data_IF_564218065195
#
_entry.id   IF_564218065195
#
_cell.length_a   1.000
_cell.length_b   1.000
_cell.length_c   1.000
_cell.angle_alpha   90.00
_cell.angle_beta   90.00
_cell.angle_gamma   90.00
#
_symmetry.space_group_name_H-M   'P 1'
#
loop_
_entity.id
_entity.type
_entity.pdbx_description
1 polymer ?
#
# COMPACT_ATOMS: atom_id res chain seq x y z
N UNK A 1 27.32 -24.33 12.82
CA UNK A 1 25.85 -24.64 11.88
C UNK A 1 25.36 -22.89 12.53
N UNK A 2 25.84 -22.69 13.67
CA UNK A 2 25.12 -20.71 13.55
C UNK A 2 25.37 -19.80 13.44
N UNK A 3 26.46 -19.83 12.49
CA UNK A 3 27.03 -18.88 11.46
C UNK A 3 26.31 -18.97 9.93
N UNK A 4 25.97 -20.04 9.64
CA UNK A 4 25.60 -20.12 8.13
C UNK A 4 23.76 -19.74 8.72
N UNK A 5 23.36 -20.37 9.45
CA UNK A 5 22.19 -19.97 9.58
C UNK A 5 21.73 -18.09 9.57
N UNK A 6 22.49 -17.17 10.48
CA UNK A 6 22.80 -15.95 10.09
C UNK A 6 22.53 -15.01 8.97
N UNK A 7 23.38 -16.15 8.27
CA UNK A 7 23.98 -15.12 7.01
C UNK A 7 22.20 -15.36 6.30
N UNK A 8 22.06 -16.69 6.05
CA UNK A 8 20.65 -17.08 5.41
C UNK A 8 19.50 -16.39 5.94
N UNK A 9 19.15 -15.55 6.92
CA UNK A 9 18.62 -14.81 7.91
C UNK A 9 18.30 -13.46 7.08
N UNK A 10 19.94 -13.10 7.25
CA UNK A 10 20.69 -12.03 6.90
C UNK A 10 20.19 -11.38 5.56
N UNK A 11 20.36 -12.21 4.61
CA UNK A 11 20.11 -12.80 2.97
C UNK A 11 18.66 -12.23 2.27
N UNK A 12 17.85 -12.90 3.61
CA UNK A 12 16.36 -13.07 3.27
C UNK A 12 15.66 -11.83 3.69
N UNK A 13 15.91 -10.85 4.50
CA UNK A 13 15.61 -10.00 4.83
C UNK A 13 16.15 -9.10 4.25
N UNK A 14 17.68 -8.91 3.30
CA UNK A 14 17.60 -8.05 2.34
C UNK A 14 17.20 -7.75 1.06
N UNK A 15 16.38 -9.12 0.25
CA UNK A 15 16.11 -9.43 -0.42
C UNK A 15 14.63 -9.36 -0.09
N UNK A 16 14.26 -9.04 0.84
CA UNK A 16 12.67 -9.00 1.45
C UNK A 16 12.92 -7.02 1.11
N UNK A 17 13.43 -6.08 1.81
CA UNK A 17 13.47 -4.98 1.35
C UNK A 17 13.95 -4.59 0.21
N UNK A 18 14.51 -5.00 -0.84
CA UNK A 18 14.93 -5.00 -2.09
C UNK A 18 13.16 -4.95 -2.84
N UNK A 19 12.50 -6.21 -2.20
CA UNK A 19 11.42 -6.72 -2.86
C UNK A 19 10.22 -5.49 -2.85
N UNK A 20 10.28 -5.04 -1.14
CA UNK A 20 9.58 -3.81 -0.99
C UNK A 20 9.52 -2.71 -1.55
N UNK A 21 10.91 -2.69 -2.16
CA UNK A 21 11.30 -0.88 -2.63
C UNK A 21 10.61 -0.91 -4.01
N UNK A 22 10.77 -2.13 -4.50
CA UNK A 22 10.22 -2.54 -5.65
C UNK A 22 9.07 -1.96 -6.17
N UNK A 23 8.02 -3.01 -4.92
CA UNK A 23 6.44 -2.43 -4.43
C UNK A 23 6.22 -1.12 -4.51
N UNK A 24 7.02 -0.44 -3.23
CA UNK A 24 6.98 1.23 -3.70
C UNK A 24 7.05 1.41 -4.54
N UNK A 25 7.99 1.89 -5.31
CA UNK A 25 8.50 2.50 -6.82
C UNK A 25 7.04 2.18 -7.62
N UNK A 26 6.44 1.34 -7.74
CA UNK A 26 4.96 0.60 -8.24
C UNK A 26 4.12 1.08 -7.94
N UNK A 27 4.26 1.81 -6.75
CA UNK A 27 2.82 2.19 -6.26
C UNK A 27 2.66 4.11 -5.86
N UNK A 28 3.96 4.05 -5.83
CA UNK A 28 4.42 5.88 -6.05
C UNK A 28 3.56 6.36 -7.37
N UNK A 29 3.40 5.85 -8.58
CA UNK A 29 2.98 6.27 -9.15
C UNK A 29 0.89 6.06 -9.29
N UNK A 30 0.81 5.39 -8.35
CA UNK A 30 -0.72 5.43 -8.18
C UNK A 30 -1.84 6.54 -8.12
N UNK A 31 -1.21 7.19 -7.09
CA UNK A 31 -1.92 8.18 -6.66
C UNK A 31 -2.07 9.43 -7.94
N UNK A 32 -1.17 9.80 -8.49
CA UNK A 32 -0.81 11.00 -10.06
C UNK A 32 -1.66 9.83 -11.05
N UNK A 33 -1.26 8.89 -11.39
CA UNK A 33 -1.90 8.03 -12.68
C UNK A 33 -3.60 7.74 -12.30
N UNK A 34 -4.26 7.72 -11.15
CA UNK A 34 -5.24 7.62 -10.38
C UNK A 34 -6.14 9.02 -10.72
N UNK A 35 -5.11 10.46 -10.35
CA UNK A 35 -5.73 11.76 -10.72
C UNK A 35 -5.90 11.69 -12.06
N UNK A 36 -5.37 11.27 -12.98
CA UNK A 36 -5.47 11.13 -14.77
C UNK A 36 -6.38 10.43 -14.68
N UNK A 37 -6.66 9.50 -14.41
CA UNK A 37 -7.49 8.54 -15.20
C UNK A 37 -9.04 9.18 -14.98
N UNK A 38 -9.35 9.68 -13.57
CA UNK A 38 -10.38 10.07 -13.11
C UNK A 38 -10.77 11.20 -13.75
N UNK A 39 -9.80 11.82 -14.26
CA UNK A 39 -10.14 13.12 -14.89
C UNK A 39 -11.13 12.95 -15.89
N UNK A 40 -11.50 12.01 -16.94
CA UNK A 40 -11.82 11.77 -18.18
C UNK A 40 -12.85 10.15 -17.58
N UNK A 41 -12.42 9.51 -16.66
CA UNK A 41 -13.13 8.45 -16.44
C UNK A 41 -13.78 8.50 -15.37
N UNK A 42 -14.84 7.83 -15.18
CA UNK A 42 -15.63 7.75 -13.66
C UNK A 42 -15.00 7.08 -12.43
N UNK A 43 -15.03 7.42 -11.53
CA UNK A 43 -14.22 6.83 -10.48
C UNK A 43 -14.46 5.64 -10.17
N UNK A 44 -16.05 5.20 -10.19
CA UNK A 44 -16.05 3.47 -10.05
C UNK A 44 -15.62 2.79 -11.06
N UNK A 45 -15.57 3.37 -12.00
CA UNK A 45 -14.92 2.32 -13.68
C UNK A 45 -13.34 2.13 -13.25
N UNK A 46 -12.84 3.41 -12.79
CA UNK A 46 -11.33 3.19 -12.17
C UNK A 46 -10.84 2.68 -11.23
N UNK A 47 -11.74 2.47 -10.48
CA UNK A 47 -11.47 1.67 -8.90
C UNK A 47 -11.86 -0.26 -9.50
N UNK A 48 -13.08 0.16 -10.08
CA UNK A 48 -13.26 -1.77 -10.39
C UNK A 48 -12.68 -2.25 -11.58
N UNK A 49 -13.05 -1.29 -13.00
CA UNK A 49 -12.57 -1.89 -13.69
C UNK A 49 -10.91 -2.08 -13.52
N UNK A 50 -9.78 -1.31 -12.95
CA UNK A 50 -8.30 -2.07 -13.18
C UNK A 50 -8.45 -3.34 -11.96
N UNK A 51 -9.11 -3.27 -11.15
CA UNK A 51 -9.38 -4.68 -10.92
C UNK A 51 -9.71 -5.61 -11.94
N UNK A 52 -10.79 -5.95 -12.28
CA UNK A 52 -10.94 -6.80 -13.64
C UNK A 52 -10.09 -6.36 -14.29
N UNK A 53 -9.43 -5.75 -15.20
CA UNK A 53 -7.93 -6.23 -15.91
C UNK A 53 -7.27 -6.68 -15.07
N UNK A 54 -6.57 -6.71 -14.26
CA UNK A 54 -6.04 -7.43 -12.86
C UNK A 54 -6.27 -8.78 -12.95
N UNK A 55 -7.62 -9.18 -12.06
CA UNK A 55 -8.31 -10.02 -12.55
C UNK A 55 -8.05 -11.07 -13.54
N UNK A 56 -8.28 -10.85 -14.98
CA UNK A 56 -7.50 -11.19 -16.37
C UNK A 56 -6.12 -11.77 -15.80
N UNK A 57 -5.35 -10.99 -16.02
CA UNK A 57 -3.71 -11.20 -15.87
C UNK A 57 -3.77 -12.18 -14.59
N UNK A 58 -4.36 -12.14 -13.52
CA UNK A 58 -4.21 -13.19 -12.62
C UNK A 58 -4.73 -14.40 -12.69
N UNK A 59 -6.11 -14.61 -13.84
CA UNK A 59 -6.19 -15.78 -13.80
C UNK A 59 -5.33 -16.36 -15.15
N UNK A 60 -4.68 -15.82 -15.65
CA UNK A 60 -3.02 -16.22 -16.86
C UNK A 60 -2.50 -17.05 -15.86
N UNK A 61 -2.17 -15.74 -14.98
CA UNK A 61 -1.24 -16.59 -14.09
C UNK A 61 -1.06 -17.58 -13.06
N UNK A 62 -2.21 -17.76 -12.80
CA UNK A 62 -2.64 -19.05 -11.46
C UNK A 62 -3.20 -20.19 -12.82
N UNK A 63 -3.01 -20.61 -13.82
CA UNK A 63 -2.93 -21.24 -14.69
C UNK A 63 -1.82 -21.61 -15.42
N UNK A 64 -1.49 -20.49 -15.62
CA UNK A 64 0.12 -21.33 -16.21
C UNK A 64 1.09 -21.75 -14.98
N UNK A 65 0.88 -21.31 -13.75
CA UNK A 65 1.51 -21.66 -12.57
C UNK A 65 1.08 -23.27 -12.05
N UNK A 66 -0.13 -23.63 -12.88
CA UNK A 66 -1.17 -24.23 -11.94
C UNK A 66 -1.21 -24.42 -10.30
N UNK A 67 -1.56 -23.05 -9.99
CA UNK A 67 -1.40 -23.13 -8.82
C UNK A 67 -2.47 -23.73 -7.91
N UNK A 68 -2.45 -24.24 -6.79
CA UNK A 68 -2.92 -24.83 -5.47
C UNK A 68 -4.39 -24.07 -5.47
N UNK A 69 -5.37 -24.39 -5.06
CA UNK A 69 -6.70 -23.39 -4.77
C UNK A 69 -6.79 -23.82 -3.08
N UNK A 70 -6.96 -22.03 -2.42
CA UNK A 70 -6.89 -22.06 -1.68
C UNK A 70 -7.95 -23.03 -0.34
N UNK A 71 -7.40 -22.86 0.78
CA UNK A 71 -8.82 -23.74 1.62
C UNK A 71 -9.64 -22.95 2.46
N UNK A 72 -10.14 -23.48 2.92
CA UNK A 72 -11.62 -22.62 3.25
C UNK A 72 -11.25 -21.27 4.24
N UNK A 73 -9.98 -21.23 5.16
CA UNK A 73 -9.62 -20.66 6.06
C UNK A 73 -8.68 -19.32 5.32
N UNK A 74 -7.76 -19.89 4.23
CA UNK A 74 -7.28 -18.87 3.38
C UNK A 74 -8.07 -18.31 2.44
N UNK A 75 -9.33 -18.63 1.80
CA UNK A 75 -10.56 -18.09 1.13
C UNK A 75 -11.31 -16.71 2.33
N UNK A 76 -11.39 -17.41 3.74
CA UNK A 76 -11.93 -15.78 4.17
C UNK A 76 -10.71 -14.36 4.20
N UNK A 77 -9.26 -14.74 4.45
CA UNK A 77 -8.28 -14.22 4.64
C UNK A 77 -8.34 -13.19 3.47
N UNK A 78 -8.55 -14.15 2.25
CA UNK A 78 -8.41 -13.78 0.93
C UNK A 78 -9.34 -12.26 1.30
N UNK A 79 -10.82 -12.77 1.48
CA UNK A 79 -11.54 -11.73 1.16
C UNK A 79 -11.26 -10.77 1.95
N UNK A 80 -10.46 -10.98 3.34
CA UNK A 80 -10.19 -9.11 3.74
C UNK A 80 -8.93 -8.60 3.00
N UNK A 81 -8.19 -9.67 2.77
CA UNK A 81 -6.94 -8.37 1.26
C UNK A 81 -8.11 -7.95 0.10
N UNK A 82 -9.06 -8.85 -0.29
CA UNK A 82 -9.74 -8.08 -1.67
C UNK A 82 -10.50 -6.69 -1.00
N UNK A 83 -10.95 -7.11 0.00
CA UNK A 83 -12.03 -5.86 0.54
C UNK A 83 -10.99 -4.66 0.76
N UNK A 84 -9.90 -5.00 1.35
CA UNK A 84 -8.69 -3.94 1.83
C UNK A 84 -7.98 -3.43 0.42
N UNK A 85 -7.49 -4.25 0.01
CA UNK A 85 -6.92 -3.76 -1.39
C UNK A 85 -6.94 -3.98 -2.71
N UNK A 86 -8.19 -4.88 -3.38
CA UNK A 86 -8.13 -4.93 -4.46
C UNK A 86 -9.52 -3.64 -4.98
N UNK A 87 -10.34 -3.36 -3.49
CA UNK A 87 -12.00 -2.57 -3.51
C UNK A 87 -11.45 -1.24 -2.88
N UNK A 88 -11.33 -1.33 -1.48
CA UNK A 88 -11.31 -0.51 -0.50
C UNK A 88 -10.61 0.84 -1.15
N UNK A 89 -9.15 0.13 -1.09
CA UNK A 89 -8.16 1.56 -1.54
C UNK A 89 -8.64 2.31 -2.67
N UNK A 90 -8.67 0.94 -3.82
CA UNK A 90 -8.79 1.65 -5.20
C UNK A 90 -10.32 2.77 -5.15
N UNK A 91 -11.51 2.29 -4.51
CA UNK A 91 -12.54 3.22 -4.41
C UNK A 91 -11.88 4.54 -3.65
N UNK A 92 -11.83 4.29 -3.12
CA UNK A 92 -11.91 5.29 -1.95
C UNK A 92 -10.58 6.19 -2.30
N UNK A 93 -9.64 6.27 -2.89
CA UNK A 93 -8.38 6.85 -3.55
C UNK A 93 -9.29 7.65 -4.93
N UNK A 94 -10.11 6.72 -5.51
CA UNK A 94 -10.36 7.14 -7.33
C UNK A 94 -11.75 8.22 -6.34
N UNK A 95 -12.60 8.64 -5.20
CA UNK A 95 -13.26 9.24 -5.09
C UNK A 95 -12.95 10.77 -4.81
N UNK A 96 -11.66 10.14 -3.98
CA UNK A 96 -11.49 11.36 -3.31
C UNK A 96 -10.19 11.92 -4.07
N UNK A 97 -10.00 11.91 -5.07
CA UNK A 97 -8.92 12.22 -6.00
C UNK A 97 -10.06 13.21 -7.26
N UNK A 98 -11.15 12.82 -7.13
CA UNK A 98 -11.87 13.68 -8.14
C UNK A 98 -12.05 15.20 -7.73
N UNK A 99 -11.68 15.54 -5.89
CA UNK A 99 -12.02 16.71 -5.98
C UNK A 99 -10.70 17.32 -4.58
N UNK A 100 -9.37 16.47 -4.99
CA UNK A 100 -8.50 16.70 -4.10
C UNK A 100 -7.14 16.02 -4.94
N UNK A 101 -6.43 16.84 -4.99
CA UNK A 101 -4.74 16.50 -5.61
C UNK A 101 -4.70 15.44 -5.32
N UNK A 102 -3.48 14.33 -6.32
CA UNK A 102 -2.45 13.69 -5.78
C UNK A 102 -1.77 14.08 -4.68
N UNK A 103 -0.75 15.17 -4.62
CA UNK A 103 0.11 15.44 -3.69
C UNK A 103 -0.56 15.53 -2.34
N UNK A 104 -1.73 16.41 -2.06
CA UNK A 104 -2.67 15.96 -0.73
C UNK A 104 -2.70 14.51 -0.35
N UNK A 105 -3.40 13.91 -1.29
CA UNK A 105 -3.81 12.40 -0.84
C UNK A 105 -2.34 11.67 -0.56
N UNK A 106 -1.33 12.63 -0.92
CA UNK A 106 0.21 11.26 -0.66
C UNK A 106 0.45 11.54 0.91
N UNK A 107 0.21 12.77 1.19
CA UNK A 107 0.05 13.45 2.60
C UNK A 107 -0.34 12.84 3.38
N UNK A 108 -1.85 12.57 3.55
CA UNK A 108 -2.46 11.46 4.03
C UNK A 108 -2.40 10.14 4.47
N UNK A 109 -2.05 9.36 2.90
CA UNK A 109 -1.86 8.23 2.84
C UNK A 109 -0.25 8.16 3.38
N UNK A 110 0.55 8.90 3.49
CA UNK A 110 2.11 9.16 4.84
C UNK A 110 1.73 7.66 5.84
N UNK A 111 0.65 8.03 6.73
CA UNK A 111 -0.10 7.06 7.89
C UNK A 111 -0.51 6.12 7.59
N UNK A 112 -0.19 5.52 6.45
CA UNK A 112 -0.57 4.06 6.19
C UNK A 112 0.45 2.79 6.65
N UNK A 113 1.81 3.40 6.92
CA UNK A 113 2.71 1.97 7.37
C UNK A 113 2.53 1.79 8.84
N UNK A 114 2.09 3.32 9.95
CA UNK A 114 1.89 3.35 10.91
C UNK A 114 0.90 2.54 11.23
N UNK A 115 -0.30 2.47 10.26
CA UNK A 115 -1.33 1.96 10.21
C UNK A 115 -1.52 0.15 10.34
N UNK A 116 -0.43 0.03 9.02
CA UNK A 116 -0.33 -1.55 8.93
C UNK A 116 0.79 -2.20 10.19
N UNK A 117 1.29 -1.32 10.58
CA UNK A 117 2.00 -1.86 11.78
C UNK A 117 0.84 -2.30 12.88
N UNK A 118 -0.38 -1.45 13.17
CA UNK A 118 -1.06 -1.83 14.07
C UNK A 118 -1.93 -3.00 13.35
N UNK A 119 -2.10 -2.91 11.97
CA UNK A 119 -2.91 -4.55 11.75
C UNK A 119 -2.15 -5.86 11.84
N UNK A 120 -0.28 -5.53 11.55
CA UNK A 120 1.03 -6.31 11.36
C UNK A 120 0.85 -7.20 13.40
N UNK A 121 0.33 -6.28 14.10
CA UNK A 121 0.67 -6.27 15.74
C UNK A 121 -1.09 -7.69 15.50
N UNK A 122 -2.15 -6.53 15.47
CA UNK A 122 -3.68 -7.71 16.18
C UNK A 122 -3.69 -9.05 14.93
N UNK A 123 -2.95 -8.88 13.76
CA UNK A 123 -3.55 -9.74 12.79
C UNK A 123 -2.21 -11.30 12.37
N UNK A 124 -1.21 -10.18 12.60
CA UNK A 124 -0.30 -11.37 11.52
C UNK A 124 0.85 -11.62 13.77
N UNK A 125 0.37 -11.35 14.58
CA UNK A 125 0.96 -11.57 16.08
C UNK A 125 2.45 -10.76 15.76
N UNK A 126 2.62 -10.05 14.96
CA UNK A 126 3.88 -8.89 15.36
C UNK A 126 4.06 -8.47 16.31
N UNK A 127 5.43 -8.03 17.36
CA UNK A 127 5.73 -7.24 18.07
C UNK A 127 7.00 -6.56 17.72
N UNK A 128 6.21 -5.31 17.47
CA UNK A 128 7.27 -4.21 17.25
C UNK A 128 7.65 -3.16 18.55
N UNK A 129 8.88 -2.79 18.66
CA UNK A 129 9.62 -2.10 19.99
C UNK A 129 8.55 -0.99 20.41
N UNK A 130 8.55 -0.31 21.84
CA UNK A 130 8.06 0.84 21.71
C UNK A 130 8.37 1.70 21.14
N UNK A 131 9.84 2.15 20.47
CA UNK A 131 10.26 3.68 19.56
C UNK A 131 9.51 3.58 18.29
N UNK A 132 8.86 2.13 17.78
CA UNK A 132 7.76 2.18 16.54
C UNK A 132 6.61 2.96 16.96
N UNK A 133 6.00 2.47 18.22
CA UNK A 133 4.93 3.24 18.51
C UNK A 133 4.74 4.95 18.92
N UNK A 134 6.05 5.38 19.12
CA UNK A 134 6.13 6.38 19.13
C UNK A 134 6.59 7.43 17.98
N UNK A 135 7.25 6.31 16.95
CA UNK A 135 7.02 6.87 15.64
C UNK A 135 5.95 6.81 14.90
N UNK A 136 4.72 5.87 14.78
CA UNK A 136 3.42 6.10 14.19
C UNK A 136 2.62 6.90 14.49
N UNK A 137 2.92 7.38 16.40
CA UNK A 137 2.25 8.56 16.83
C UNK A 137 2.87 10.24 16.49
N UNK A 138 4.44 9.98 16.32
CA UNK A 138 4.94 11.29 15.45
C UNK A 138 4.35 11.14 13.81
N UNK A 139 4.58 10.33 13.00
CA UNK A 139 3.96 10.36 12.01
C UNK A 139 2.72 10.72 12.17
N UNK A 140 1.37 10.34 12.39
CA UNK A 140 0.54 10.76 12.90
C UNK A 140 0.02 12.13 12.87
N UNK A 141 0.84 12.65 14.45
CA UNK A 141 0.92 14.38 14.67
C UNK A 141 1.24 14.97 13.60
N UNK A 142 2.13 14.17 12.55
CA UNK A 142 2.41 15.54 11.14
C UNK A 142 1.42 15.35 10.38
N UNK A 143 1.06 14.36 10.51
CA UNK A 143 -0.70 14.16 9.04
C UNK A 143 -1.21 15.11 9.74
N UNK A 144 -2.06 15.30 11.07
CA UNK A 144 -2.95 15.73 11.47
C UNK A 144 -2.57 17.19 11.18
N UNK A 145 -1.10 17.67 11.98
CA UNK A 145 -0.88 19.34 11.80
C UNK A 145 -0.87 19.47 10.31
N UNK A 146 -0.75 18.76 9.52
CA UNK A 146 -1.17 18.92 7.57
C UNK A 146 -2.52 19.35 7.80
N UNK A 147 -2.91 18.75 8.18
CA UNK A 147 -4.49 18.44 7.40
C UNK A 147 -4.78 20.42 8.22
N UNK A 148 -4.40 19.90 9.62
CA UNK A 148 -4.76 21.15 10.00
C UNK A 148 -4.49 22.57 9.16
N UNK A 149 -3.17 22.46 9.12
CA UNK A 149 -2.52 23.86 8.30
C UNK A 149 -2.58 24.10 7.00
N UNK A 150 -3.06 23.25 6.16
CA UNK A 150 -3.87 23.64 4.92
C UNK A 150 -5.67 23.95 4.89
N UNK A 151 -6.12 23.82 6.30
CA UNK A 151 -7.35 24.48 5.95
C UNK A 151 -8.17 23.50 6.22
N UNK A 152 -8.03 21.97 6.04
CA UNK A 152 -9.00 21.23 5.51
C UNK A 152 -9.90 20.70 6.68
N UNK A 153 -9.17 21.24 8.25
CA UNK A 153 -10.40 21.16 9.40
C UNK A 153 -11.29 22.33 9.97
N UNK A 154 -10.84 23.52 8.99
CA UNK A 154 -11.52 24.46 9.11
C UNK A 154 -13.11 24.69 8.79
N UNK A 155 -13.42 23.91 7.98
CA UNK A 155 -14.96 23.22 7.98
C UNK A 155 -15.14 21.54 8.23
N UNK A 156 -16.14 21.03 8.61
CA UNK A 156 -15.95 19.57 8.17
C UNK A 156 -15.04 19.06 7.43
N UNK A 157 -14.20 17.66 8.11
CA UNK A 157 -13.37 17.28 7.27
C UNK A 157 -14.04 16.85 5.76
N UNK A 158 -13.38 17.71 4.48
CA UNK A 158 -13.64 17.59 3.11
C UNK A 158 -13.55 15.65 3.21
N UNK A 159 -14.73 15.52 2.66
CA UNK A 159 -15.04 14.57 1.81
C UNK A 159 -14.08 13.38 1.62
N UNK A 160 -12.95 14.31 0.72
CA UNK A 160 -11.46 13.37 0.45
C UNK A 160 -11.05 12.87 1.28
N UNK A 161 -10.80 13.91 2.19
CA UNK A 161 -10.23 13.35 3.24
C UNK A 161 -10.53 12.20 4.34
N UNK A 162 -11.66 12.07 4.14
CA UNK A 162 -12.61 11.23 4.69
C UNK A 162 -12.61 9.65 4.10
N UNK A 163 -12.35 9.49 2.92
CA UNK A 163 -12.37 8.49 1.79
C UNK A 163 -10.96 8.69 1.78
N UNK A 164 -9.62 9.23 2.04
CA UNK A 164 -8.31 8.96 2.19
C UNK A 164 -8.54 7.98 3.48
N UNK A 165 -8.73 8.50 4.40
CA UNK A 165 -8.62 8.10 5.73
C UNK A 165 -9.48 6.23 5.44
N UNK A 166 -10.33 6.43 5.24
CA UNK A 166 -10.71 4.88 4.46
C UNK A 166 -9.54 3.95 3.60
N UNK A 167 -9.33 4.57 2.67
CA UNK A 167 -8.65 4.02 1.98
C UNK A 167 -7.66 3.00 3.09
N UNK A 168 -6.83 4.09 3.46
CA UNK A 168 -5.68 3.83 4.58
C UNK A 168 -6.51 3.28 5.16
N UNK A 169 -7.00 2.83 6.24
CA UNK A 169 -7.45 1.94 7.15
C UNK A 169 -7.63 0.31 6.14
N UNK A 170 -8.23 0.24 5.31
CA UNK A 170 -8.65 -0.89 4.38
C UNK A 170 -7.78 -1.38 3.68
N UNK A 171 -6.27 -0.37 3.24
CA UNK A 171 -5.56 -0.87 2.83
C UNK A 171 -4.02 -1.41 3.93
N UNK A 172 -3.96 -0.65 4.70
CA UNK A 172 -3.42 -1.60 5.84
C UNK A 172 -3.87 -2.63 6.18
N UNK A 173 -5.02 -2.72 6.42
CA UNK A 173 -5.56 -4.15 7.18
C UNK A 173 -5.73 -5.33 5.91
N UNK A 174 -5.76 -4.82 5.00
CA UNK A 174 -4.94 -6.04 3.47
C UNK A 174 -3.70 -6.31 3.38
N UNK A 175 -2.64 -5.37 4.17
CA UNK A 175 -1.47 -5.15 4.04
C UNK A 175 -1.02 -6.68 5.04
N UNK A 176 -1.35 -6.36 6.13
CA UNK A 176 -1.29 -6.77 7.05
C UNK A 176 -1.48 -8.81 6.84
N UNK A 177 -2.89 -8.43 6.49
CA UNK A 177 -3.20 -9.71 5.99
C UNK A 177 -2.87 -10.87 5.28
N UNK A 178 -2.46 -9.80 3.84
CA UNK A 178 -1.91 -10.56 2.55
C UNK A 178 -0.25 -10.60 2.93
N UNK A 179 0.10 -10.19 3.73
CA UNK A 179 1.84 -10.41 4.34
C UNK A 179 1.81 -11.78 4.98
N UNK A 180 0.79 -11.81 5.81
CA UNK A 180 0.90 -12.70 6.64
C UNK A 180 0.59 -14.25 5.66
N UNK A 181 -0.66 -13.47 4.85
CA UNK A 181 -1.23 -14.75 3.50
C UNK A 181 0.08 -15.21 2.74
N UNK A 182 1.02 -14.39 2.44
CA UNK A 182 2.22 -14.46 1.69
C UNK A 182 3.06 -15.28 1.90
N UNK A 183 2.98 -16.11 3.13
CA UNK A 183 3.86 -16.80 3.94
C UNK A 183 3.88 -17.82 3.62
N UNK A 184 2.42 -18.45 3.19
CA UNK A 184 1.50 -19.36 3.10
C UNK A 184 1.30 -19.55 1.40
N UNK A 185 0.93 -18.88 0.67
CA UNK A 185 1.02 -19.14 -0.80
C UNK A 185 1.78 -18.58 -1.54
N UNK A 186 2.46 -17.62 -0.99
CA UNK A 186 3.67 -16.50 -1.58
C UNK A 186 2.81 -15.31 -2.39
N UNK A 187 3.31 -14.73 -2.42
CA UNK A 187 3.21 -12.74 -3.06
C UNK A 187 2.41 -12.79 -4.03
N UNK A 188 2.70 -13.87 -5.20
CA UNK A 188 2.10 -13.61 -6.28
C UNK A 188 0.73 -14.35 -6.03
N UNK A 189 0.68 -15.26 -5.77
CA UNK A 189 -0.56 -15.98 -5.09
C UNK A 189 -1.83 -15.72 -4.23
N UNK A 190 -1.03 -14.63 -3.38
CA UNK A 190 -2.38 -14.52 -2.76
C UNK A 190 -2.78 -13.03 -3.31
N UNK A 191 -2.25 -12.32 -4.12
CA UNK A 191 -2.51 -10.76 -4.38
C UNK A 191 -3.53 -11.34 -6.16
N UNK A 192 -3.21 -12.89 -6.73
CA UNK A 192 -4.09 -13.37 -7.77
C UNK A 192 -5.28 -13.84 -7.27
N UNK A 193 -5.56 -14.43 -6.29
CA UNK A 193 -6.57 -15.26 -5.88
C UNK A 193 -7.40 -14.34 -5.22
N UNK A 194 -6.79 -12.84 -4.67
CA UNK A 194 -7.68 -12.20 -4.02
C UNK A 194 -8.63 -11.59 -5.12
N UNK A 195 -7.51 -11.45 -6.76
CA UNK A 195 -8.25 -10.53 -7.51
C UNK A 195 -9.70 -11.41 -8.13
N UNK A 196 -8.94 -13.13 -8.17
CA UNK A 196 -10.18 -13.68 -8.65
C UNK A 196 -11.15 -13.84 -7.97
N UNK A 197 -11.54 -13.93 -6.67
CA UNK A 197 -12.15 -13.84 -5.42
C UNK A 197 -13.03 -12.26 -5.86
N UNK A 198 -12.64 -11.05 -5.78
CA UNK A 198 -13.27 -10.37 -6.07
C UNK A 198 -14.19 -9.79 -7.33
N UNK A 199 -13.37 -10.82 -8.47
CA UNK A 199 -14.14 -10.67 -9.76
C UNK A 199 -15.46 -10.41 -10.25
N UNK A 200 -16.08 -11.38 -9.58
CA UNK A 200 -17.64 -11.14 -10.12
C UNK A 200 -18.45 -9.63 -9.42
N UNK A 201 -17.85 -9.32 -8.23
CA UNK A 201 -18.41 -7.94 -7.85
C UNK A 201 -17.61 -7.00 -8.38
N UNK A 202 -16.38 -6.91 -8.47
CA UNK A 202 -15.84 -6.27 -9.15
C UNK A 202 -16.10 -5.58 -10.94
N UNK A 203 -16.82 -6.77 -11.49
CA UNK A 203 -17.09 -6.66 -12.71
C UNK A 203 -18.67 -5.99 -12.92
N UNK A 204 -19.52 -6.48 -11.94
CA UNK A 204 -21.28 -6.00 -12.05
C UNK A 204 -20.73 -4.26 -11.93
N UNK A 205 -20.00 -4.37 -11.00
CA UNK A 205 -19.89 -2.91 -10.73
C UNK A 205 -18.88 -2.16 -11.60
N UNK A 206 -18.25 -2.22 -12.60
CA UNK A 206 -17.15 -2.05 -13.90
C UNK A 206 -18.44 -1.86 -14.69
N UNK A 207 -19.15 -2.79 -15.40
CA UNK A 207 -20.28 -2.76 -15.94
C UNK A 207 -21.24 -1.91 -15.40
N UNK A 208 -22.18 -1.75 -14.51
CA UNK A 208 -23.00 -0.70 -14.21
C UNK A 208 -22.49 0.64 -14.90
N UNK A 209 -21.14 0.88 -13.90
CA UNK A 209 -20.37 2.10 -14.27
C UNK A 209 -20.05 2.59 -15.94
N UNK A 210 -20.00 1.05 -16.63
CA UNK A 210 -19.76 2.03 -18.27
C UNK A 210 -21.49 2.25 -18.54
N UNK A 211 -22.24 1.42 -17.93
CA UNK A 211 -23.61 1.89 -18.83
C UNK A 211 -23.82 2.69 -18.37
N UNK A 212 -23.87 3.15 -17.32
CA UNK A 212 -24.05 4.91 -16.78
C UNK A 212 -23.53 6.01 -17.51
N UNK A 213 -21.67 5.72 -17.60
CA UNK A 213 -21.06 6.82 -18.13
C UNK A 213 -20.04 6.00 -18.90
N UNK A 214 -20.48 6.31 -20.34
CA UNK A 214 -19.78 5.52 -21.30
C UNK A 214 -18.06 6.37 -21.15
N UNK A 215 -17.26 4.92 -21.24
CA UNK A 215 -15.58 5.71 -20.37
C UNK A 215 -15.37 6.11 -22.13
N UNK A 216 -15.37 7.25 -22.44
CA UNK A 216 -14.55 8.16 -23.87
C UNK A 216 -13.88 9.07 -22.27
N UNK A 217 -12.36 8.81 -22.89
CA UNK A 217 -10.91 9.12 -21.98
C UNK A 217 -9.86 9.66 -23.41
N UNK A 218 -8.70 10.45 -22.91
CA UNK A 218 -7.67 10.52 -23.48
C UNK A 218 -6.94 9.33 -24.01
N UNK A 219 -6.37 9.08 -24.83
CA UNK A 219 -4.75 8.27 -24.55
C UNK A 219 -3.79 8.07 -22.92
N UNK A 220 -4.44 8.88 -22.87
CA UNK A 220 -3.28 9.81 -21.17
C UNK A 220 -3.76 8.86 -20.44
N UNK A 221 -5.08 9.18 -19.77
CA UNK A 221 -6.34 8.05 -19.03
C UNK A 221 -6.15 7.25 -19.35
N UNK A 222 -6.25 6.24 -20.50
CA UNK A 222 -6.00 4.73 -20.74
C UNK A 222 -4.71 4.03 -20.32
N UNK A 223 -3.10 5.34 -20.44
CA UNK A 223 -2.22 4.17 -20.31
C UNK A 223 -1.92 4.72 -18.95
N UNK A 224 -2.69 5.67 -18.01
CA UNK A 224 -3.01 5.74 -16.45
C UNK A 224 -3.49 4.58 -16.09
N UNK A 225 -4.76 3.80 -16.42
CA UNK A 225 -5.75 2.94 -16.17
C UNK A 225 -5.30 1.73 -16.44
N UNK A 226 -4.03 1.74 -17.24
CA UNK A 226 -3.19 0.41 -17.83
C UNK A 226 -2.05 -0.06 -16.87
N UNK A 227 -1.70 1.40 -16.60
CA UNK A 227 -0.44 1.42 -15.56
C UNK A 227 -1.21 0.97 -14.20
N UNK A 228 -2.17 1.80 -13.54
CA UNK A 228 -3.31 0.95 -12.09
C UNK A 228 -3.56 -0.04 -12.74
N UNK A 229 -3.99 -1.21 -13.39
CA UNK A 229 -3.83 -1.96 -13.64
C UNK A 229 -3.06 -3.48 -13.73
N UNK A 230 -1.96 -2.88 -14.68
CA UNK A 230 -0.95 -3.99 -14.54
C UNK A 230 0.20 -3.87 -13.70
N UNK A 231 0.50 -2.51 -13.23
CA UNK A 231 1.98 -2.37 -12.40
C UNK A 231 0.83 -2.36 -11.26
N UNK A 232 0.25 -0.78 -10.87
CA UNK A 232 0.03 -0.85 -9.74
C UNK A 232 -0.71 -1.82 -8.96
N UNK A 233 -1.89 -2.46 -9.47
CA UNK A 233 -2.96 -3.43 -8.88
C UNK A 233 -2.06 -5.19 -9.05
N UNK A 234 -1.50 -5.54 -9.97
CA UNK A 234 -1.20 -7.18 -10.39
C UNK A 234 0.42 -6.92 -10.05
N UNK A 235 1.62 -6.85 -10.98
CA UNK A 235 2.87 -6.71 -10.47
C UNK A 235 3.36 -5.84 -9.44
N UNK A 236 3.07 -4.73 -8.57
CA UNK A 236 3.52 -4.17 -7.73
C UNK A 236 3.22 -5.03 -6.51
N UNK A 237 1.98 -5.96 -6.40
CA UNK A 237 1.96 -6.78 -5.36
C UNK A 237 2.62 -7.47 -5.09
N UNK A 238 3.03 -8.39 -6.05
CA UNK A 238 3.80 -9.91 -6.41
C UNK A 238 5.22 -9.45 -5.60
N UNK A 239 6.10 -8.46 -5.69
CA UNK A 239 7.09 -7.62 -5.26
C UNK A 239 6.58 -7.18 -3.57
N UNK A 240 5.66 -6.92 -3.39
CA UNK A 240 5.12 -6.19 -2.09
C UNK A 240 4.74 -7.30 -1.03
N UNK A 241 4.50 -7.69 -1.33
CA UNK A 241 3.58 -9.43 -1.02
C UNK A 241 4.96 -9.97 -0.63
N UNK A 242 5.96 -10.63 -1.30
CA UNK A 242 6.89 -11.34 -1.48
C UNK A 242 8.28 -10.47 -0.30
N UNK A 243 8.25 -9.59 -0.56
CA UNK A 243 8.84 -8.08 0.33
C UNK A 243 8.43 -8.59 1.83
N UNK A 244 6.90 -8.55 2.66
CA UNK A 244 6.43 -8.68 3.96
C UNK A 244 6.59 -9.48 3.67
N UNK A 245 7.02 -10.55 2.89
CA UNK A 245 6.72 -12.29 3.71
C UNK A 245 7.84 -12.93 4.13
N UNK A 246 8.87 -11.95 3.35
CA UNK A 246 10.68 -12.45 3.35
C UNK A 246 10.99 -11.33 4.77
N UNK A 247 11.12 -10.04 4.55
CA UNK A 247 11.55 -9.03 5.44
C UNK A 247 10.67 -8.88 6.40
N UNK A 248 9.86 -9.24 7.02
CA UNK A 248 8.18 -9.13 7.68
C UNK A 248 7.53 -7.96 8.03
N UNK A 249 6.00 -7.75 8.50
CA UNK A 249 5.37 -6.84 7.58
C UNK A 249 5.57 -5.42 8.41
N UNK A 250 6.04 -5.56 9.60
CA UNK A 250 6.33 -4.22 10.33
C UNK A 250 7.57 -3.97 9.90
N UNK A 251 8.65 -4.22 9.50
CA UNK A 251 9.97 -4.07 8.60
C UNK A 251 9.85 -3.37 7.07
N UNK A 252 9.27 -4.10 6.49
CA UNK A 252 9.30 -3.86 5.61
C UNK A 252 8.24 -2.92 4.79
N UNK A 253 7.07 -2.87 5.42
CA UNK A 253 6.02 -2.12 5.79
C UNK A 253 6.57 -0.17 5.87
N UNK A 254 7.71 -0.04 6.25
CA UNK A 254 8.52 0.92 6.68
C UNK A 254 8.51 2.02 5.42
N UNK A 255 9.51 0.59 4.46
CA UNK A 255 9.98 1.14 3.35
C UNK A 255 8.86 2.06 2.43
N UNK A 256 7.44 1.81 2.42
CA UNK A 256 6.25 2.54 2.17
C UNK A 256 6.01 4.27 2.56
N UNK A 257 6.95 4.60 3.44
CA UNK A 257 7.35 5.62 3.92
C UNK A 257 7.92 6.68 2.70
N UNK A 258 8.62 5.87 2.02
CA UNK A 258 9.68 6.99 0.97
C UNK A 258 8.23 6.95 -0.23
N UNK A 259 7.55 6.59 0.03
CA UNK A 259 6.28 6.42 -0.93
C UNK A 259 5.36 7.85 -1.49
N UNK A 260 5.02 8.65 -0.33
CA UNK A 260 4.38 10.23 -0.29
C UNK A 260 5.44 10.75 -0.90
N UNK A 261 6.93 10.78 -0.79
CA UNK A 261 8.11 11.52 -1.20
C UNK A 261 8.34 11.48 -2.83
N UNK A 262 8.08 10.06 -3.09
CA UNK A 262 8.03 9.70 -4.53
C UNK A 262 6.99 10.24 -5.10
N UNK A 263 5.89 10.10 -4.54
CA UNK A 263 3.98 11.29 -5.41
C UNK A 263 4.16 11.96 -5.16
N UNK A 264 5.06 12.76 -4.28
CA UNK A 264 4.82 14.47 -4.27
C UNK A 264 5.71 14.77 -5.80
N UNK A 265 6.73 13.70 -5.87
CA UNK A 265 7.47 14.26 -6.86
C UNK A 265 6.93 14.08 -8.32
N UNK A 266 6.46 13.02 -8.58
CA UNK A 266 5.50 12.25 -9.48
C UNK A 266 4.63 13.64 -10.20
N UNK A 267 4.04 13.94 -9.16
CA UNK A 267 2.86 14.72 -9.18
C UNK A 267 3.07 16.30 -9.42
N UNK A 268 4.46 17.00 -8.79
CA UNK A 268 4.88 17.75 -9.34
C UNK A 268 5.58 17.91 -10.62
N UNK A 269 6.42 16.42 -11.35
CA UNK A 269 6.78 16.52 -13.00
C UNK A 269 5.95 15.81 -13.39
N UNK A 270 4.97 15.05 -13.64
CA UNK A 270 4.03 14.93 -14.23
C UNK A 270 2.03 15.56 -14.57
N UNK A 271 1.93 16.02 -13.34
CA UNK A 271 0.54 16.78 -13.19
C UNK A 271 0.69 18.05 -13.09
N UNK A 272 2.19 19.02 -12.62
CA UNK A 272 2.48 20.02 -12.92
C UNK A 272 2.02 20.65 -11.95
N UNK A 273 1.49 19.65 -10.80
CA UNK A 273 1.12 20.38 -9.29
C UNK A 273 1.50 21.14 -8.26
N UNK A 274 1.38 21.91 -7.85
CA UNK A 274 2.38 23.25 -7.40
C UNK A 274 2.66 22.58 -5.90
N UNK A 275 3.37 21.92 -5.45
CA UNK A 275 3.57 21.25 -4.52
C UNK A 275 3.70 22.39 -2.68
N UNK A 276 2.60 22.16 -2.11
CA UNK A 276 2.81 23.15 -1.37
C UNK A 276 4.14 22.92 -0.13
N UNK A 277 4.71 24.02 0.56
CA UNK A 277 5.67 23.56 1.29
C UNK A 277 5.30 23.03 2.39
N UNK A 278 4.57 23.62 2.74
CA UNK A 278 3.34 22.81 4.05
C UNK A 278 3.76 20.75 3.95
N UNK A 279 3.68 20.50 2.84
CA UNK A 279 3.55 19.03 1.91
C UNK A 279 4.88 18.66 2.10
N UNK A 280 5.68 19.21 1.56
CA UNK A 280 7.17 18.88 1.94
C UNK A 280 7.97 18.67 3.34
N UNK A 281 7.24 19.75 4.33
CA UNK A 281 7.63 19.89 5.69
C UNK A 281 6.59 18.60 6.07
N UNK A 282 5.77 18.18 5.95
CA UNK A 282 4.86 17.05 6.20
C UNK A 282 5.56 15.61 6.41
N UNK A 283 6.20 15.55 4.89
CA UNK A 283 6.95 14.33 3.96
C UNK A 283 7.65 14.77 4.77
N UNK A 284 9.07 15.98 4.99
CA UNK A 284 9.99 15.46 6.06
C UNK A 284 10.28 14.76 7.08
N UNK A 285 8.91 15.53 7.78
CA UNK A 285 8.85 15.22 9.28
C UNK A 285 8.36 13.77 9.41
N UNK A 286 7.98 13.12 8.71
CA UNK A 286 7.49 11.68 8.34
C UNK A 286 8.19 11.06 7.99
N UNK A 287 9.27 11.41 7.07
CA UNK A 287 10.65 10.42 6.84
C UNK A 287 11.69 10.59 7.93
N UNK A 288 11.87 11.59 8.32
CA UNK A 288 12.48 11.58 9.88
C UNK A 288 12.29 10.55 10.91
N UNK A 289 11.18 10.56 11.21
CA UNK A 289 10.09 9.97 12.41
C UNK A 289 10.53 7.95 11.68
N UNK A 290 10.22 8.08 10.85
CA UNK A 290 10.89 6.84 9.82
C UNK A 290 12.06 6.08 10.46
N UNK A 291 13.02 6.74 9.88
CA UNK A 291 14.54 7.09 10.03
C UNK A 291 14.74 6.74 11.45
N UNK A 292 14.24 7.57 12.12
CA UNK A 292 15.09 7.53 13.89
C UNK A 292 13.88 5.64 14.10
N UNK A 293 12.69 5.38 13.64
CA UNK A 293 12.54 3.91 14.06
C UNK A 293 13.58 2.61 13.53
N UNK A 294 13.59 2.94 12.12
CA UNK A 294 14.97 2.06 11.60
C UNK A 294 16.05 1.77 12.45
N UNK A 295 16.68 2.84 12.74
CA UNK A 295 18.12 3.17 13.32
C UNK A 295 17.77 2.39 14.33
N UNK A 296 16.87 2.72 15.30
CA UNK A 296 16.34 2.30 17.16
C UNK A 296 16.46 0.78 16.69
N UNK A 297 15.55 -0.06 16.06
CA UNK A 297 15.83 -1.33 15.98
C UNK A 297 17.06 -1.56 15.09
N UNK A 298 18.15 -1.22 14.54
CA UNK A 298 19.41 -1.47 14.23
C UNK A 298 19.99 -1.81 16.16
N UNK A 299 19.87 -0.51 17.03
CA UNK A 299 20.58 -1.00 18.18
C UNK A 299 20.09 -1.84 19.24
N UNK A 300 18.20 -2.22 19.11
CA UNK A 300 18.15 -3.06 20.09
C UNK A 300 18.62 -4.49 19.58
N UNK A 301 18.45 -4.66 18.58
CA UNK A 301 18.82 -6.51 18.22
C UNK A 301 20.56 -6.54 18.72
N UNK A 302 21.24 -5.55 18.66
CA UNK A 302 22.84 -6.00 19.12
C UNK A 302 22.85 -5.90 20.43
N UNK A 303 21.81 -5.64 21.36
CA UNK A 303 21.91 -5.57 22.74
C UNK A 303 21.69 -6.93 23.69
N UNK A 304 20.53 -7.61 22.87
CA UNK A 304 19.60 -8.77 23.11
C UNK A 304 20.73 -9.95 22.63
N UNK A 305 21.69 -9.94 21.74
CA UNK A 305 22.64 -10.87 20.95
C UNK A 305 23.78 -10.32 22.28
N UNK A 306 24.00 -9.79 22.55
CA UNK A 306 25.04 -8.76 24.07
C UNK A 306 24.60 -10.31 25.12
N UNK A 307 23.66 -9.47 25.45
CA UNK A 307 23.27 -10.02 26.87
C UNK A 307 23.13 -11.44 26.78
N UNK A 308 22.46 -12.49 25.39
CA UNK A 308 22.73 -13.34 26.27
C UNK A 308 23.65 -14.66 26.01
N UNK A 309 24.77 -13.64 25.09
CA UNK A 309 26.22 -14.39 24.88
C UNK A 309 27.08 -13.83 26.69
N UNK A 310 26.29 -12.72 27.40
CA UNK A 310 27.03 -12.99 28.61
C UNK A 310 26.27 -13.79 29.85
N UNK A 311 25.25 -14.45 28.93
CA UNK A 311 24.32 -15.31 30.29
C UNK A 311 24.90 -16.73 30.27
N UNK A 312 25.94 -16.79 29.62
CA UNK A 312 26.17 -18.49 28.72
C UNK A 312 28.09 -18.08 29.77
#
# INVERSE_FOLDING_TARGET
MSQQSSATVARGVTAGLGLGALGVLAFSLSLPFTRVAVEDLDPWFVAFGRAVGASVLACGYLRITRAPRPDRAQWRRLAVVAAGVVVGFPLFTSLALTTSTAAHGAVVIAVLPAMTAVFAVLRAGERPPPLFWAAGVGGLVAVVTFLVSTGAVRGALAGADVYLLLAVALCALGYAEGGALARELGGARTICWALVLSSPGTLAVTAAAAVTHHPHASLGAWAAFGYLTAVSMFLGFFAWYAGLARGGIARVGQIQLAQPVLTLLWSALLLGETVAPASIGAAVVVLACVVLTQRARARGGTGDERMAVSRR
#
